data_IF_254619404941
#
_entry.id   IF_254619404941
#
_cell.length_a   1.000
_cell.length_b   1.000
_cell.length_c   1.000
_cell.angle_alpha   90.00
_cell.angle_beta   90.00
_cell.angle_gamma   90.00
#
_symmetry.space_group_name_H-M   'P 1'
#
loop_
_entity.id
_entity.type
_entity.pdbx_description
1 polymer ?
#
# COMPACT_ATOMS: atom_id res chain seq x y z
N UNK A 1 -33.08 -13.68 -2.67
CA UNK A 1 -32.40 -13.14 -3.86
C UNK A 1 -32.82 -11.92 -3.30
N UNK A 2 -32.47 -10.77 -2.79
CA UNK A 2 -33.20 -9.60 -2.18
C UNK A 2 -32.00 -8.65 -3.23
N UNK A 3 -33.78 -7.62 -3.76
CA UNK A 3 -33.49 -6.33 -4.24
C UNK A 3 -32.28 -5.37 -3.82
N UNK A 4 -31.82 -4.97 -4.74
CA UNK A 4 -31.33 -3.68 -4.71
C UNK A 4 -31.65 -2.68 -4.44
N UNK A 5 -31.74 -1.91 -3.07
CA UNK A 5 -32.60 -0.54 -2.75
C UNK A 5 -31.47 0.28 -3.78
N UNK A 6 -31.35 0.54 -5.22
CA UNK A 6 -31.68 1.78 -5.83
C UNK A 6 -32.64 2.83 -5.24
N UNK A 7 -31.97 4.34 -4.57
CA UNK A 7 -32.81 5.18 -4.94
C UNK A 7 -34.24 5.35 -3.94
N UNK A 8 -33.57 6.59 -3.01
CA UNK A 8 -35.32 7.01 -2.31
C UNK A 8 -35.98 7.66 -3.64
N UNK A 9 -37.53 7.53 -2.55
CA UNK A 9 -38.19 7.96 -3.95
C UNK A 9 -38.39 9.38 -4.51
N UNK A 10 -37.44 10.35 -3.51
CA UNK A 10 -37.29 11.54 -3.71
C UNK A 10 -36.23 11.60 -4.89
N UNK A 11 -35.56 11.04 -5.73
CA UNK A 11 -34.13 11.57 -6.28
C UNK A 11 -34.91 11.41 -7.52
N UNK A 12 -35.51 12.52 -7.98
CA UNK A 12 -35.63 12.62 -9.48
C UNK A 12 -34.66 12.05 -10.61
N UNK A 13 -34.67 10.55 -10.89
CA UNK A 13 -33.62 10.59 -11.65
C UNK A 13 -33.35 11.38 -12.70
N UNK A 14 -32.46 11.97 -13.08
CA UNK A 14 -32.00 12.81 -14.28
C UNK A 14 -32.15 12.35 -15.62
N UNK A 15 -32.77 11.36 -16.04
CA UNK A 15 -33.04 10.74 -17.23
C UNK A 15 -33.67 11.10 -18.03
N UNK A 16 -35.18 11.95 -17.18
CA UNK A 16 -35.85 12.43 -18.50
C UNK A 16 -35.88 13.21 -19.44
N UNK A 17 -34.94 14.23 -18.37
CA UNK A 17 -34.72 15.40 -18.95
C UNK A 17 -33.27 15.54 -19.48
N UNK A 18 -32.96 14.63 -19.43
CA UNK A 18 -31.42 14.57 -20.12
C UNK A 18 -31.92 13.50 -21.68
N UNK A 19 -32.98 12.63 -21.66
CA UNK A 19 -32.93 11.77 -23.37
C UNK A 19 -33.87 13.18 -23.90
N UNK A 20 -35.06 13.91 -23.29
CA UNK A 20 -35.03 14.68 -24.13
C UNK A 20 -34.75 15.83 -25.41
N UNK A 21 -33.36 16.17 -24.14
CA UNK A 21 -32.08 16.87 -24.65
C UNK A 21 -31.72 16.54 -25.92
N UNK A 22 -31.36 14.59 -25.11
CA UNK A 22 -30.92 14.00 -26.86
C UNK A 22 -31.78 13.70 -27.86
N UNK A 23 -32.80 13.89 -28.00
CA UNK A 23 -34.30 13.78 -29.11
C UNK A 23 -33.90 14.88 -29.45
N UNK A 24 -33.86 16.19 -29.25
CA UNK A 24 -33.63 17.48 -29.35
C UNK A 24 -32.17 17.67 -29.98
N UNK A 25 -31.31 16.80 -30.36
CA UNK A 25 -30.19 16.87 -30.77
C UNK A 25 -29.03 17.26 -30.16
N UNK A 26 -28.98 17.75 -28.59
CA UNK A 26 -28.05 18.57 -28.24
C UNK A 26 -27.00 17.28 -27.31
N UNK A 27 -26.19 17.21 -27.75
CA UNK A 27 -25.27 16.65 -27.03
C UNK A 27 -25.22 16.30 -25.99
N UNK A 28 -25.85 15.46 -24.66
CA UNK A 28 -24.91 15.51 -23.83
C UNK A 28 -23.46 16.07 -23.60
N UNK A 29 -23.59 17.51 -22.27
CA UNK A 29 -22.70 17.52 -22.20
C UNK A 29 -22.17 16.83 -20.75
N UNK A 30 -21.50 15.55 -21.01
CA UNK A 30 -21.19 15.25 -19.65
C UNK A 30 -19.83 16.30 -18.91
N UNK A 31 -20.14 16.65 -18.14
CA UNK A 31 -19.21 17.51 -17.23
C UNK A 31 -18.12 16.26 -16.93
N UNK A 32 -17.62 15.96 -17.71
CA UNK A 32 -16.19 15.51 -16.92
C UNK A 32 -15.71 15.81 -16.31
N UNK A 33 -15.91 15.77 -15.18
CA UNK A 33 -15.00 16.58 -14.13
C UNK A 33 -14.04 15.06 -13.49
N UNK A 34 -12.92 14.91 -14.52
CA UNK A 34 -12.40 13.43 -14.44
C UNK A 34 -11.32 13.84 -14.88
N UNK A 35 -10.43 15.01 -14.38
CA UNK A 35 -9.02 15.41 -14.16
C UNK A 35 -8.73 13.58 -14.23
N UNK A 36 -8.82 13.03 -14.84
CA UNK A 36 -7.90 11.82 -15.40
C UNK A 36 -5.97 11.85 -14.69
N UNK A 37 -5.83 12.12 -13.79
CA UNK A 37 -4.53 11.97 -12.93
C UNK A 37 -3.95 11.01 -13.21
N UNK A 38 -2.45 10.89 -13.80
CA UNK A 38 -2.15 9.55 -14.35
C UNK A 38 -1.36 9.04 -12.33
N UNK A 39 -1.89 7.96 -11.49
CA UNK A 39 -1.34 7.81 -10.57
C UNK A 39 0.01 7.82 -10.66
N UNK A 40 1.16 8.52 -10.09
CA UNK A 40 2.54 8.18 -9.82
C UNK A 40 2.87 7.02 -9.13
N UNK A 41 4.44 6.73 -9.44
CA UNK A 41 5.04 5.31 -8.62
C UNK A 41 5.08 6.30 -7.14
N UNK A 42 5.06 7.31 -6.38
CA UNK A 42 4.96 7.45 -5.21
C UNK A 42 3.53 7.58 -4.65
N UNK A 43 2.42 7.96 -5.38
CA UNK A 43 1.11 7.32 -5.42
C UNK A 43 0.79 6.06 -5.18
N UNK A 44 1.19 4.90 -6.43
CA UNK A 44 0.93 3.71 -6.38
C UNK A 44 1.38 3.38 -5.04
N UNK A 45 3.17 3.30 -4.35
CA UNK A 45 3.17 2.92 -3.35
C UNK A 45 3.12 3.47 -2.11
N UNK A 46 2.68 4.63 -2.15
CA UNK A 46 1.73 5.10 -0.82
C UNK A 46 0.17 4.58 -0.37
N UNK A 47 -0.20 4.17 -1.36
CA UNK A 47 -1.61 3.41 -1.48
C UNK A 47 -1.48 2.27 -1.00
N UNK A 48 -0.48 1.17 -1.28
CA UNK A 48 -0.40 -0.26 -1.21
C UNK A 48 0.39 -0.03 0.17
N UNK A 49 1.31 1.04 0.98
CA UNK A 49 1.65 0.80 2.47
C UNK A 49 0.65 1.11 3.07
N UNK A 50 -0.28 2.26 2.58
CA UNK A 50 -1.40 2.43 3.66
C UNK A 50 -2.31 1.14 3.51
N UNK A 51 -2.44 0.43 2.67
CA UNK A 51 -3.16 -1.15 2.50
C UNK A 51 -2.68 -2.11 3.74
N UNK A 52 -1.56 -2.16 3.30
CA UNK A 52 -0.25 -2.59 4.28
C UNK A 52 -0.91 -2.54 5.32
N UNK A 53 -0.84 -1.33 6.32
CA UNK A 53 -1.10 -1.12 7.11
C UNK A 53 -2.26 -1.32 8.15
N UNK A 54 -3.17 -1.14 7.06
CA UNK A 54 -4.64 -1.98 7.99
C UNK A 54 -4.49 -3.53 8.05
N UNK A 55 -3.72 -4.09 7.18
CA UNK A 55 -4.01 -5.44 7.27
C UNK A 55 -3.40 -5.94 8.41
N UNK A 56 -2.37 -5.21 9.29
CA UNK A 56 -1.48 -5.62 10.32
C UNK A 56 -2.18 -5.55 11.73
N UNK A 57 -3.12 -5.12 11.90
CA UNK A 57 -3.80 -5.38 13.02
C UNK A 57 -3.21 -5.24 13.94
N UNK A 58 -1.51 -4.76 14.21
CA UNK A 58 -0.76 -4.55 15.63
C UNK A 58 -0.15 -3.47 15.26
N UNK A 59 -0.37 -2.52 16.55
CA UNK A 59 -0.37 -1.44 16.84
C UNK A 59 1.54 -1.10 16.93
N UNK A 60 2.27 -1.76 17.17
CA UNK A 60 3.47 -1.96 16.61
C UNK A 60 4.08 -1.72 15.79
N UNK A 61 3.79 -2.85 14.91
CA UNK A 61 3.62 -2.98 13.25
C UNK A 61 3.31 -1.77 12.28
N UNK A 62 1.82 -1.46 13.03
CA UNK A 62 1.34 -0.13 11.86
C UNK A 62 2.19 1.21 12.45
N UNK A 63 2.70 1.54 13.03
CA UNK A 63 3.68 2.74 13.98
C UNK A 63 5.26 2.22 12.92
N UNK A 64 5.69 1.30 12.46
CA UNK A 64 6.55 0.92 11.97
C UNK A 64 6.18 1.52 9.84
N UNK A 65 5.03 0.96 9.39
CA UNK A 65 4.54 1.27 8.37
C UNK A 65 4.12 2.59 7.80
N UNK A 66 3.21 3.26 9.38
CA UNK A 66 3.68 4.95 8.94
C UNK A 66 5.08 5.40 8.69
N UNK A 67 5.71 4.99 9.45
CA UNK A 67 7.25 5.81 9.09
C UNK A 67 7.61 5.59 7.99
N UNK A 68 7.37 4.49 7.44
CA UNK A 68 7.72 4.25 6.02
C UNK A 68 7.00 4.88 4.91
N UNK A 69 5.51 5.20 5.40
CA UNK A 69 4.91 6.16 4.52
C UNK A 69 5.31 7.72 4.27
N UNK A 70 5.91 8.24 5.57
CA UNK A 70 6.53 9.16 6.23
C UNK A 70 7.77 9.41 5.18
N UNK A 71 8.33 8.23 5.10
CA UNK A 71 9.73 8.70 4.18
C UNK A 71 8.99 8.48 3.11
N UNK A 72 8.28 7.87 2.45
CA UNK A 72 7.79 7.90 1.13
C UNK A 72 7.33 9.24 0.69
N UNK A 73 6.31 9.96 1.35
CA UNK A 73 6.19 11.32 1.46
C UNK A 73 7.48 12.49 1.23
N UNK A 74 8.40 11.88 1.37
CA UNK A 74 9.86 12.95 1.15
C UNK A 74 10.72 12.71 0.21
N UNK A 75 10.98 11.47 0.04
CA UNK A 75 11.83 10.98 -1.12
C UNK A 75 10.89 11.81 -2.63
N UNK A 76 12.44 12.11 -2.75
CA UNK A 76 12.39 12.43 -4.46
C UNK A 76 12.48 11.12 -5.72
N UNK A 77 11.54 11.03 -6.04
CA UNK A 77 11.47 9.81 -7.08
C UNK A 77 11.94 9.76 -8.14
N UNK A 78 12.86 10.96 -8.55
CA UNK A 78 13.23 11.50 -9.93
C UNK A 78 15.06 11.24 -9.56
N UNK A 79 15.33 11.17 -8.03
CA UNK A 79 16.88 10.92 -8.00
C UNK A 79 16.88 9.66 -7.77
N UNK A 80 18.53 9.56 -7.76
CA UNK A 80 19.04 8.10 -7.52
C UNK A 80 18.67 7.66 -6.15
N UNK A 81 18.61 7.91 -4.98
CA UNK A 81 18.00 7.44 -3.62
C UNK A 81 16.36 7.20 -4.28
N UNK A 82 15.93 7.85 -4.95
CA UNK A 82 14.36 7.35 -5.28
C UNK A 82 14.28 6.29 -6.18
N UNK A 83 15.28 6.17 -7.11
CA UNK A 83 15.42 4.84 -7.70
C UNK A 83 15.32 3.77 -6.41
N UNK A 84 16.88 3.51 -5.84
CA UNK A 84 16.92 2.74 -5.13
C UNK A 84 16.39 2.72 -4.19
N UNK A 85 15.32 3.34 -3.00
CA UNK A 85 14.19 3.58 -2.44
C UNK A 85 13.14 2.71 -3.11
N UNK A 86 12.73 2.76 -4.64
CA UNK A 86 11.66 2.06 -5.60
C UNK A 86 12.25 0.78 -5.49
N UNK A 87 13.39 0.52 -5.38
CA UNK A 87 13.96 -1.04 -5.77
C UNK A 87 13.58 -1.63 -4.20
N UNK A 88 14.43 -0.85 -2.82
CA UNK A 88 14.46 -1.88 -1.56
C UNK A 88 12.90 -2.43 -1.62
N UNK A 89 11.87 -0.82 -1.11
CA UNK A 89 9.91 -1.11 -1.60
C UNK A 89 9.33 -2.40 -2.32
N UNK A 90 9.72 -1.92 -3.76
CA UNK A 90 9.27 -3.78 -4.49
C UNK A 90 9.91 -4.77 -4.46
N UNK A 91 11.15 -4.87 -3.73
CA UNK A 91 11.49 -6.42 -4.13
C UNK A 91 11.90 -6.71 -2.39
N UNK A 92 12.21 -5.99 -1.65
CA UNK A 92 12.31 -6.52 0.14
C UNK A 92 11.43 -6.21 0.64
N UNK A 93 10.61 -5.07 0.92
CA UNK A 93 9.21 -4.80 1.81
C UNK A 93 8.33 -4.83 1.49
N UNK A 94 7.50 -4.93 0.58
CA UNK A 94 6.17 -5.37 0.02
C UNK A 94 6.32 -6.95 0.51
N UNK A 95 7.24 -7.82 -0.50
CA UNK A 95 7.38 -9.23 -0.41
C UNK A 95 7.41 -9.59 1.18
N UNK A 96 8.48 -8.94 1.97
CA UNK A 96 8.35 -9.22 3.59
C UNK A 96 6.90 -8.91 3.92
N UNK A 97 6.24 -8.06 3.57
CA UNK A 97 4.71 -7.34 4.39
C UNK A 97 3.45 -8.10 3.96
N UNK A 98 3.52 -8.66 2.74
CA UNK A 98 3.36 -10.10 2.06
C UNK A 98 2.67 -11.24 2.97
N UNK A 99 4.35 -11.80 3.10
CA UNK A 99 4.44 -13.00 3.99
C UNK A 99 4.05 -12.81 5.34
N UNK A 100 4.09 -11.29 6.04
CA UNK A 100 4.02 -11.29 7.25
C UNK A 100 2.05 -11.40 7.75
N UNK A 101 1.18 -10.74 6.60
CA UNK A 101 0.02 -10.82 6.87
C UNK A 101 0.02 -12.13 6.67
N UNK A 102 0.58 -13.08 5.88
CA UNK A 102 -0.11 -14.23 5.60
C UNK A 102 0.19 -14.83 6.67
N UNK A 103 1.29 -14.63 7.36
CA UNK A 103 2.08 -15.17 8.46
C UNK A 103 0.80 -15.11 9.77
N UNK A 104 0.61 -14.24 10.29
CA UNK A 104 -0.66 -13.35 11.68
C UNK A 104 -2.06 -13.83 11.10
N UNK A 105 -2.22 -13.78 9.99
CA UNK A 105 -3.39 -14.12 9.56
C UNK A 105 -4.05 -15.79 9.71
N UNK A 106 -2.89 -16.38 9.23
CA UNK A 106 -2.81 -18.13 9.00
C UNK A 106 -2.06 -18.75 9.98
N UNK A 107 -1.51 -18.22 11.18
CA UNK A 107 -0.37 -18.98 11.86
C UNK A 107 -0.85 -20.28 12.65
N UNK A 108 -0.31 -21.63 12.15
CA UNK A 108 1.46 -21.29 11.96
C UNK A 108 2.13 -21.47 10.38
N UNK A 109 0.85 -21.63 9.22
CA UNK A 109 1.10 -21.53 8.10
C UNK A 109 1.76 -20.24 7.84
N UNK A 110 3.07 -20.27 6.92
CA UNK A 110 3.47 -19.34 5.96
C UNK A 110 4.76 -18.65 6.77
N UNK A 111 4.84 -19.68 8.36
CA UNK A 111 5.97 -19.08 9.06
C UNK A 111 7.64 -19.27 8.52
N UNK A 112 8.27 -20.13 7.83
CA UNK A 112 8.96 -20.91 6.95
C UNK A 112 9.07 -20.03 5.86
N UNK A 113 8.54 -19.25 5.06
CA UNK A 113 8.32 -18.13 3.92
C UNK A 113 8.82 -16.88 4.93
N UNK A 114 7.88 -16.62 5.56
CA UNK A 114 8.39 -15.13 6.32
C UNK A 114 9.78 -15.68 6.90
N UNK A 115 10.33 -16.16 7.76
CA UNK A 115 11.63 -16.77 8.31
C UNK A 115 12.74 -16.75 7.10
N UNK A 116 12.32 -17.10 5.94
CA UNK A 116 13.32 -17.25 4.46
C UNK A 116 13.64 -15.70 4.21
N UNK A 117 12.36 -15.16 3.94
CA UNK A 117 12.36 -13.43 4.00
C UNK A 117 13.26 -13.03 4.67
N UNK A 118 13.07 -12.59 5.96
CA UNK A 118 13.51 -11.84 6.96
C UNK A 118 15.54 -12.33 6.97
N UNK A 119 15.68 -13.57 6.55
CA UNK A 119 16.74 -14.80 6.35
C UNK A 119 17.58 -13.43 5.21
N UNK A 120 16.97 -13.59 4.34
CA UNK A 120 17.47 -12.78 3.52
C UNK A 120 17.76 -11.36 3.32
N UNK A 121 17.09 -10.88 4.34
CA UNK A 121 17.06 -9.46 4.26
C UNK A 121 18.30 -9.16 5.56
N UNK A 122 18.16 -9.78 6.60
CA UNK A 122 19.31 -10.06 7.87
C UNK A 122 20.91 -10.22 7.75
N UNK A 123 20.66 -11.04 6.26
CA UNK A 123 22.28 -12.06 5.45
C UNK A 123 23.26 -10.70 5.92
N UNK A 124 22.76 -9.49 5.78
CA UNK A 124 23.86 -8.21 5.35
C UNK A 124 24.21 -7.66 6.70
N UNK A 125 23.59 -7.99 7.77
CA UNK A 125 23.90 -7.90 9.64
C UNK A 125 24.69 -8.43 10.77
N UNK A 126 25.45 -9.31 10.20
CA UNK A 126 25.89 -10.39 11.20
C UNK A 126 25.81 -10.14 12.80
N UNK A 127 24.04 -10.06 12.74
CA UNK A 127 24.29 -10.07 14.38
C UNK A 127 23.55 -11.17 15.06
N UNK A 128 23.65 -11.56 16.47
CA UNK A 128 23.08 -12.74 17.49
C UNK A 128 22.57 -13.32 16.72
N UNK A 129 22.08 -14.37 17.04
CA UNK A 129 21.06 -15.75 16.49
C UNK A 129 20.30 -15.13 17.90
N UNK A 130 19.03 -14.37 17.27
CA UNK A 130 17.95 -14.56 18.31
C UNK A 130 16.52 -15.06 17.51
N UNK A 131 16.35 -16.51 18.46
CA UNK A 131 15.36 -17.04 18.74
C UNK A 131 14.28 -17.01 18.34
N UNK A 132 13.79 -15.54 18.95
CA UNK A 132 12.03 -15.46 18.38
C UNK A 132 11.76 -14.81 17.43
N UNK A 133 10.64 -15.15 17.10
CA UNK A 133 10.49 -14.63 15.21
C UNK A 133 10.13 -12.93 15.19
N UNK A 134 8.74 -12.86 16.57
CA UNK A 134 8.27 -11.34 16.27
C UNK A 134 9.89 -10.39 16.89
N UNK A 135 10.45 -10.59 17.33
CA UNK A 135 12.01 -9.65 17.67
C UNK A 135 13.01 -9.78 16.48
N UNK A 136 12.73 -11.18 15.36
CA UNK A 136 13.43 -10.94 14.30
C UNK A 136 12.15 -10.45 13.24
N UNK A 137 10.85 -10.26 13.08
CA UNK A 137 10.06 -9.33 12.44
C UNK A 137 10.47 -8.17 12.98
N UNK A 138 10.55 -7.43 14.52
CA UNK A 138 11.00 -6.34 14.62
C UNK A 138 12.29 -5.59 14.00
N UNK A 139 13.09 -6.07 14.32
CA UNK A 139 14.37 -6.07 13.73
C UNK A 139 14.70 -6.05 12.36
N UNK A 140 13.82 -7.02 11.46
CA UNK A 140 13.59 -6.75 9.95
C UNK A 140 13.08 -5.23 9.80
N UNK A 141 12.07 -4.97 10.42
CA UNK A 141 11.58 -3.52 9.94
C UNK A 141 12.49 -2.89 10.54
N UNK A 142 13.01 -2.09 11.07
CA UNK A 142 14.28 -1.55 12.05
C UNK A 142 15.44 -1.53 11.12
N UNK A 143 15.87 -2.51 10.08
CA UNK A 143 17.09 -2.60 9.17
C UNK A 143 16.13 -1.77 8.08
N UNK A 144 14.57 -2.60 7.37
CA UNK A 144 14.22 -1.54 6.30
C UNK A 144 14.38 -0.10 6.35
N UNK A 145 13.52 0.41 7.86
CA UNK A 145 13.16 1.48 7.82
C UNK A 145 14.82 2.39 7.64
N UNK A 146 15.81 1.91 8.43
CA UNK A 146 17.01 2.27 8.36
C UNK A 146 17.59 2.61 6.96
N UNK A 147 17.52 1.51 5.96
CA UNK A 147 18.05 1.40 4.88
C UNK A 147 17.13 2.56 3.75
N UNK A 148 15.57 2.54 4.08
CA UNK A 148 14.97 3.68 3.36
C UNK A 148 15.59 4.87 3.54
N UNK A 149 15.27 5.36 5.08
CA UNK A 149 15.78 6.44 5.83
C UNK A 149 17.50 7.48 4.93
N UNK A 150 18.12 6.04 5.16
CA UNK A 150 19.41 6.66 4.21
C UNK A 150 19.38 6.81 2.31
N UNK A 151 18.62 7.18 2.20
CA UNK A 151 17.93 6.97 0.61
C UNK A 151 17.12 8.80 0.78
N UNK A 152 16.76 9.41 1.79
CA UNK A 152 16.58 10.67 1.77
C UNK A 152 17.97 12.02 2.00
N UNK A 153 18.75 11.35 1.82
CA UNK A 153 19.83 12.70 1.89
C UNK A 153 20.64 12.36 0.10
#
# INVERSE_FOLDING_TARGET
MGCCNFGREDELFPFEEEANRWIEGILPQWKINRSYEIPTLKDEIEKRLLKFKRLLYDEELESKVETIVSINRRIDFSSEGGKIYSYVVKNYLFPFLEKLIHYKANAPEGREELSFSIEEIERNLSVAKVQDLDERINRTFDILISVLYLQLD
#
